data_IF_452981311972
#
_entry.id   IF_452981311972
#
_cell.length_a   1.000
_cell.length_b   1.000
_cell.length_c   1.000
_cell.angle_alpha   90.00
_cell.angle_beta   90.00
_cell.angle_gamma   90.00
#
_symmetry.space_group_name_H-M   'P 1'
#
loop_
_entity.id
_entity.type
_entity.pdbx_description
1 polymer ?
#
# COMPACT_ATOMS: atom_id res chain seq x y z
N UNK A 1 -13.87 -34.03 68.08
CA UNK A 1 -14.95 -33.79 66.58
C UNK A 1 -13.52 -32.67 65.61
N UNK A 2 -13.01 -33.63 64.77
CA UNK A 2 -12.26 -32.47 64.24
C UNK A 2 -12.29 -32.15 62.58
N UNK A 3 -13.24 -31.44 62.68
CA UNK A 3 -13.44 -30.62 61.19
C UNK A 3 -12.46 -29.88 60.25
N UNK A 4 -12.20 -31.11 59.31
CA UNK A 4 -11.46 -30.89 57.91
C UNK A 4 -12.04 -29.54 57.18
N UNK A 5 -11.68 -28.64 56.49
CA UNK A 5 -11.77 -28.16 55.62
C UNK A 5 -10.83 -28.60 54.21
N UNK A 6 -12.21 -28.63 53.29
CA UNK A 6 -11.50 -28.47 52.14
C UNK A 6 -11.56 -27.37 51.31
N UNK A 7 -10.03 -27.22 51.07
CA UNK A 7 -9.79 -25.62 49.91
C UNK A 7 -10.00 -25.99 48.52
N UNK A 8 -11.25 -25.32 48.04
CA UNK A 8 -11.28 -26.34 46.47
C UNK A 8 -10.58 -24.82 45.92
N UNK A 9 -9.08 -25.51 45.12
CA UNK A 9 -8.54 -24.71 44.27
C UNK A 9 -9.55 -24.79 42.78
N UNK A 10 -9.80 -23.01 42.68
CA UNK A 10 -10.15 -22.99 41.37
C UNK A 10 -9.30 -22.46 39.92
N UNK A 11 -9.14 -23.44 39.28
CA UNK A 11 -8.41 -23.30 38.28
C UNK A 11 -8.71 -22.06 37.22
N UNK A 12 -8.49 -21.19 36.81
CA UNK A 12 -8.63 -20.12 36.19
C UNK A 12 -8.05 -20.80 35.15
N UNK A 13 -8.66 -21.37 33.84
CA UNK A 13 -8.06 -21.59 32.24
C UNK A 13 -8.18 -20.21 31.54
N UNK A 14 -6.83 -19.43 31.40
CA UNK A 14 -6.85 -18.66 30.38
C UNK A 14 -6.87 -18.83 29.65
N UNK A 15 -7.65 -19.02 28.36
CA UNK A 15 -7.92 -19.22 27.08
C UNK A 15 -6.67 -18.35 26.37
N UNK A 16 -6.39 -19.04 25.83
CA UNK A 16 -4.97 -17.79 24.80
C UNK A 16 -6.37 -17.15 23.92
N UNK A 17 -6.62 -15.90 24.03
CA UNK A 17 -6.75 -14.98 22.95
C UNK A 17 -5.95 -15.11 21.74
N UNK A 18 -7.09 -15.52 20.70
CA UNK A 18 -7.03 -15.62 19.42
C UNK A 18 -6.06 -14.58 18.79
N UNK A 19 -4.77 -13.59 18.18
CA UNK A 19 -4.52 -12.89 17.84
C UNK A 19 -5.61 -12.48 16.41
N UNK A 20 -6.84 -11.38 16.40
CA UNK A 20 -7.28 -11.50 15.18
C UNK A 20 -6.35 -11.49 14.09
N UNK A 21 -6.76 -11.40 13.07
CA UNK A 21 -5.70 -11.16 11.69
C UNK A 21 -5.71 -10.34 11.29
N UNK A 22 -4.34 -9.58 10.68
CA UNK A 22 -4.40 -7.98 10.69
C UNK A 22 -5.28 -7.48 9.73
N UNK A 23 -5.96 -6.59 10.01
CA UNK A 23 -6.43 -6.06 8.46
C UNK A 23 -5.82 -5.68 7.13
N UNK A 24 -4.32 -5.72 7.50
CA UNK A 24 -3.49 -5.44 6.80
C UNK A 24 -3.16 -6.36 5.62
N UNK A 25 -3.59 -7.49 6.15
CA UNK A 25 -2.49 -9.08 5.63
C UNK A 25 -2.44 -9.24 4.38
N UNK A 26 -3.41 -8.31 3.53
CA UNK A 26 -3.49 -8.20 2.24
C UNK A 26 -2.74 -7.32 1.30
N UNK A 27 -1.92 -6.54 2.52
CA UNK A 27 -1.15 -5.39 2.25
C UNK A 27 0.37 -5.49 2.65
N UNK A 28 0.57 -6.51 3.51
CA UNK A 28 1.83 -7.04 4.09
C UNK A 28 2.95 -7.14 3.18
N UNK A 29 2.57 -7.58 2.17
CA UNK A 29 3.95 -8.02 1.00
C UNK A 29 4.39 -6.11 0.75
N UNK A 30 3.65 -5.46 0.97
CA UNK A 30 3.98 -3.82 0.67
C UNK A 30 5.12 -3.34 1.81
N UNK A 31 5.09 -3.70 2.79
CA UNK A 31 5.49 -3.03 4.20
C UNK A 31 7.08 -3.07 3.99
N UNK A 32 7.09 -1.87 4.55
CA UNK A 32 8.92 -1.45 4.77
C UNK A 32 9.58 -0.66 3.22
N UNK A 33 10.85 -0.69 3.31
CA UNK A 33 11.15 0.75 2.86
C UNK A 33 11.62 -0.40 1.25
N UNK A 34 11.58 0.26 0.25
CA UNK A 34 11.91 -0.38 -1.38
C UNK A 34 13.09 0.71 -2.12
N UNK A 35 13.99 0.42 -2.66
CA UNK A 35 14.36 0.85 -3.46
C UNK A 35 14.81 0.50 -5.09
N UNK A 36 14.73 1.19 -5.94
CA UNK A 36 14.57 0.95 -7.07
C UNK A 36 14.69 1.82 -7.91
N UNK A 37 14.90 1.10 -9.22
CA UNK A 37 14.81 2.30 -10.91
C UNK A 37 13.77 2.13 -11.61
N UNK A 38 12.84 3.08 -11.79
CA UNK A 38 11.70 3.44 -13.50
C UNK A 38 12.77 3.15 -14.12
N UNK A 39 12.68 2.19 -14.99
CA UNK A 39 13.20 1.66 -16.12
C UNK A 39 12.76 2.08 -17.59
N UNK A 40 13.08 2.67 -18.70
CA UNK A 40 12.32 2.63 -20.06
C UNK A 40 12.22 3.65 -20.59
N UNK A 41 12.10 3.49 -21.89
CA UNK A 41 11.95 4.63 -22.71
C UNK A 41 10.61 5.30 -22.89
N UNK A 42 9.82 4.88 -22.05
CA UNK A 42 8.23 4.71 -21.90
C UNK A 42 7.87 5.94 -20.86
N UNK A 43 8.31 6.25 -19.62
CA UNK A 43 8.67 7.49 -18.91
C UNK A 43 8.93 8.87 -20.18
N UNK A 44 7.62 9.78 -20.39
CA UNK A 44 8.08 11.22 -20.01
C UNK A 44 8.81 11.72 -19.88
N UNK A 45 9.63 11.35 -18.27
CA UNK A 45 10.61 12.24 -17.91
C UNK A 45 11.90 11.21 -17.73
N UNK A 46 11.77 10.14 -18.27
CA UNK A 46 13.39 9.13 -18.66
C UNK A 46 13.61 8.70 -17.34
N UNK A 47 14.81 7.78 -17.52
CA UNK A 47 15.27 7.31 -16.19
C UNK A 47 14.76 8.08 -15.39
N UNK A 48 14.86 6.96 -13.70
CA UNK A 48 14.31 7.57 -12.86
C UNK A 48 14.74 6.86 -11.81
N UNK A 49 15.52 6.97 -10.49
CA UNK A 49 16.13 6.13 -9.28
C UNK A 49 15.52 7.03 -8.07
N UNK A 50 14.99 6.38 -7.36
CA UNK A 50 14.21 6.81 -5.77
C UNK A 50 13.80 5.62 -4.97
N UNK A 51 13.25 5.75 -4.05
CA UNK A 51 13.03 4.94 -3.11
C UNK A 51 11.27 5.47 -2.47
N UNK A 52 10.60 4.22 -1.65
CA UNK A 52 9.79 4.27 -1.04
C UNK A 52 9.46 3.93 -0.09
N UNK A 53 8.61 4.16 0.96
CA UNK A 53 7.89 3.05 2.21
C UNK A 53 6.59 3.22 2.36
N UNK A 54 6.48 1.69 2.75
CA UNK A 54 4.91 1.55 3.20
C UNK A 54 5.46 1.19 4.75
N UNK A 55 4.85 2.15 5.72
CA UNK A 55 4.50 1.96 7.15
C UNK A 55 3.84 2.27 7.89
N UNK A 56 2.82 1.43 8.78
CA UNK A 56 1.84 1.04 9.78
C UNK A 56 1.90 2.17 10.94
N UNK A 57 1.29 3.03 10.43
CA UNK A 57 1.21 4.08 11.18
C UNK A 57 -0.11 4.54 12.08
N UNK A 58 -0.33 5.14 13.18
CA UNK A 58 -1.23 5.63 14.24
C UNK A 58 -1.99 4.43 14.94
N UNK A 59 -1.23 3.50 15.13
CA UNK A 59 -1.43 2.59 16.08
C UNK A 59 -1.47 1.40 14.99
N UNK A 60 -1.21 1.29 14.10
CA UNK A 60 -1.61 0.64 12.86
C UNK A 60 -3.04 0.83 12.50
N UNK A 61 -3.48 1.82 12.27
CA UNK A 61 -4.84 2.47 12.18
C UNK A 61 -4.89 2.67 10.36
N UNK A 62 -3.28 3.24 9.64
CA UNK A 62 -3.39 3.46 8.30
C UNK A 62 -2.13 2.79 8.03
N UNK A 63 -1.67 2.86 6.41
CA UNK A 63 -0.65 2.66 6.09
C UNK A 63 -0.35 3.97 5.60
N UNK A 64 1.35 4.35 5.55
CA UNK A 64 1.56 5.87 5.12
C UNK A 64 2.64 5.03 4.28
N UNK A 65 2.44 5.62 2.82
CA UNK A 65 3.69 5.40 1.32
C UNK A 65 3.82 6.90 1.56
N UNK A 66 5.57 6.75 1.40
CA UNK A 66 6.46 7.67 0.87
C UNK A 66 7.30 7.45 -0.28
N UNK A 67 6.99 8.23 -1.22
CA UNK A 67 8.03 7.99 -2.42
C UNK A 67 8.70 9.48 -2.49
N UNK A 68 10.36 9.37 -3.26
CA UNK A 68 10.88 10.18 -3.49
C UNK A 68 11.52 9.43 -4.34
N UNK A 69 11.25 10.33 -6.15
CA UNK A 69 12.07 9.79 -7.16
C UNK A 69 12.96 11.43 -8.06
N UNK A 70 13.72 11.21 -7.88
CA UNK A 70 15.02 11.84 -8.86
C UNK A 70 14.92 11.13 -10.64
N UNK A 71 15.33 12.36 -11.20
CA UNK A 71 15.21 11.60 -13.16
C UNK A 71 16.39 11.88 -13.93
N UNK A 72 16.72 11.66 -14.42
CA UNK A 72 17.53 12.28 -15.67
C UNK A 72 17.33 13.59 -16.63
N UNK A 73 15.94 13.68 -16.46
CA UNK A 73 15.52 15.56 -16.99
C UNK A 73 16.06 16.19 -16.12
N UNK A 74 16.60 15.71 -14.42
CA UNK A 74 16.62 16.41 -13.47
C UNK A 74 15.61 17.23 -12.59
N UNK A 75 14.30 16.45 -13.24
CA UNK A 75 12.97 16.38 -12.73
C UNK A 75 13.10 15.62 -10.84
N UNK A 76 12.52 16.35 -9.85
CA UNK A 76 11.91 15.80 -8.59
C UNK A 76 10.87 15.11 -8.83
N UNK A 77 10.12 14.42 -7.82
CA UNK A 77 8.54 13.97 -7.92
C UNK A 77 8.72 13.41 -5.86
N UNK A 78 8.41 13.80 -4.99
CA UNK A 78 7.46 13.51 -4.09
C UNK A 78 6.24 13.30 -4.00
N UNK A 79 5.93 11.94 -3.27
CA UNK A 79 4.32 11.73 -2.85
C UNK A 79 4.29 11.33 -1.66
N UNK A 80 2.99 11.05 -1.20
CA UNK A 80 2.62 10.48 0.40
C UNK A 80 1.18 9.47 -0.69
N UNK A 81 0.82 8.79 0.26
CA UNK A 81 -0.47 8.12 -0.21
C UNK A 81 -1.10 7.37 1.33
N UNK A 82 -2.09 7.64 2.19
CA UNK A 82 -2.72 7.50 2.76
C UNK A 82 -3.51 6.11 2.88
N UNK A 83 -3.23 5.10 2.90
CA UNK A 83 -4.24 4.22 2.81
C UNK A 83 -4.75 3.44 4.25
N UNK A 84 -6.21 3.53 4.38
CA UNK A 84 -7.04 3.65 5.33
C UNK A 84 -8.57 2.39 4.89
N UNK A 85 -9.16 1.92 6.40
CA UNK A 85 -10.52 1.83 6.29
C UNK A 85 -11.22 2.13 6.06
N UNK A 86 -12.51 2.26 5.37
CA UNK A 86 -13.56 2.84 5.47
C UNK A 86 -14.56 2.55 6.16
N UNK A 87 -14.92 3.30 7.22
CA UNK A 87 -16.11 2.87 7.95
C UNK A 87 -17.68 2.72 6.63
N UNK A 88 -18.67 2.12 6.64
CA UNK A 88 -18.84 0.47 8.04
C UNK A 88 -18.06 -0.69 7.83
N UNK A 89 -17.67 -1.05 6.32
CA UNK A 89 -17.59 -1.85 5.94
C UNK A 89 -15.91 -2.35 6.12
N UNK A 90 -15.06 -1.49 6.63
CA UNK A 90 -13.66 -1.56 6.94
C UNK A 90 -12.96 -1.73 5.20
N UNK A 91 -13.44 -1.51 4.13
CA UNK A 91 -13.09 -1.23 2.94
C UNK A 91 -11.87 -0.45 2.83
N UNK A 92 -11.12 -0.99 2.05
CA UNK A 92 -9.60 -0.40 2.00
C UNK A 92 -9.79 0.49 1.10
N UNK A 93 -9.41 1.40 1.34
CA UNK A 93 -9.26 3.26 0.30
C UNK A 93 -7.66 3.77 0.55
N UNK A 94 -7.87 4.51 -0.41
CA UNK A 94 -6.36 5.57 -0.33
C UNK A 94 -6.71 6.86 -1.23
N UNK A 95 -6.03 7.87 -0.26
CA UNK A 95 -5.57 8.98 -1.08
C UNK A 95 -4.24 9.61 -0.82
N UNK A 96 -4.35 9.97 -2.43
CA UNK A 96 -2.63 10.20 -2.71
C UNK A 96 -2.38 11.28 -3.25
N UNK A 97 -1.32 11.89 -2.64
CA UNK A 97 -1.19 13.55 -2.63
C UNK A 97 0.64 13.94 -3.25
N UNK A 98 0.79 15.06 -4.48
CA UNK A 98 2.15 14.77 -5.29
C UNK A 98 2.95 16.57 -4.99
N UNK A 99 3.53 16.62 -5.21
CA UNK A 99 4.49 17.90 -5.29
C UNK A 99 4.13 18.73 -6.61
N UNK A 100 3.07 18.18 -7.71
CA UNK A 100 2.16 18.46 -8.45
C UNK A 100 0.97 18.97 -8.08
N UNK A 101 0.54 18.76 -6.78
CA UNK A 101 -0.31 19.25 -6.76
C UNK A 101 -1.85 18.46 -6.78
N UNK A 102 -1.35 17.22 -7.04
CA UNK A 102 -2.63 16.33 -7.79
C UNK A 102 -3.06 15.51 -6.57
N UNK A 103 -4.15 15.04 -6.59
CA UNK A 103 -5.26 14.08 -5.40
C UNK A 103 -6.00 13.72 -6.05
N UNK A 104 -5.75 11.94 -5.63
CA UNK A 104 -6.13 11.18 -5.98
C UNK A 104 -6.59 10.12 -5.47
N UNK A 105 -7.82 9.95 -5.58
CA UNK A 105 -8.59 8.90 -4.26
C UNK A 105 -9.11 7.62 -5.37
N UNK A 106 -8.62 6.69 -4.85
CA UNK A 106 -8.20 4.92 -5.18
C UNK A 106 -9.19 4.17 -3.74
N UNK A 107 -10.13 3.71 -4.98
CA UNK A 107 -10.28 2.54 -4.67
C UNK A 107 -9.41 0.91 -4.93
N UNK A 108 -9.01 -0.13 -3.56
CA UNK A 108 -8.31 -0.93 -3.85
C UNK A 108 -8.97 -2.02 -4.11
N UNK A 109 -8.57 -3.29 -5.17
CA UNK A 109 -8.78 -4.54 -5.74
C UNK A 109 -7.30 -5.45 -5.04
N UNK A 110 -7.92 -6.57 -4.86
CA UNK A 110 -7.01 -7.56 -4.27
C UNK A 110 -6.98 -8.62 -5.61
N UNK A 111 -6.27 -8.48 -7.19
CA UNK A 111 -6.55 -9.77 -7.71
C UNK A 111 -5.86 -10.98 -7.77
N UNK A 112 -5.12 -10.47 -6.26
CA UNK A 112 -4.32 -12.40 -6.20
C UNK A 112 -3.46 -12.21 -4.32
N UNK A 113 -2.76 -13.38 -4.12
CA UNK A 113 -2.84 -12.48 -2.60
C UNK A 113 -1.52 -11.87 -2.27
N UNK A 114 -0.67 -11.69 -3.19
CA UNK A 114 0.62 -10.65 -3.89
C UNK A 114 0.47 -9.81 -4.92
N UNK A 115 -0.41 -8.97 -4.89
CA UNK A 115 -1.14 -7.99 -5.77
C UNK A 115 -1.73 -6.95 -5.55
N UNK A 116 -1.79 -5.86 -5.66
CA UNK A 116 -2.73 -4.75 -4.97
C UNK A 116 -3.26 -3.94 -6.44
N UNK A 117 -4.35 -3.03 -6.62
CA UNK A 117 -4.46 -2.56 -8.11
C UNK A 117 -5.31 -1.15 -7.10
N UNK A 118 -4.81 -0.07 -7.06
CA UNK A 118 -5.18 1.17 -6.65
C UNK A 118 -5.61 2.04 -7.93
N UNK A 119 -7.23 1.92 -8.16
CA UNK A 119 -8.24 2.76 -9.10
C UNK A 119 -8.98 3.85 -8.75
N UNK A 120 -8.33 5.11 -9.54
CA UNK A 120 -9.43 6.23 -8.98
C UNK A 120 -10.53 6.28 -9.59
N UNK A 121 -11.39 7.21 -7.96
CA UNK A 121 -12.68 6.03 -7.58
C UNK A 121 -13.37 6.64 -8.76
N UNK A 122 -13.27 7.67 -10.14
CA UNK A 122 -13.83 8.01 -11.36
C UNK A 122 -14.77 9.02 -10.72
N UNK A 123 -14.81 10.09 -9.79
CA UNK A 123 -16.30 10.69 -8.79
C UNK A 123 -15.06 12.15 -9.57
N UNK A 124 -13.80 12.40 -9.47
CA UNK A 124 -13.32 13.75 -9.52
C UNK A 124 -13.05 13.52 -11.72
N UNK A 125 -13.40 14.95 -12.06
CA UNK A 125 -13.01 14.84 -13.92
C UNK A 125 -12.02 14.88 -14.12
N UNK A 126 -11.34 13.95 -15.37
CA UNK A 126 -10.31 14.24 -15.38
C UNK A 126 -10.14 12.67 -15.97
N UNK A 127 -8.60 12.12 -16.27
CA UNK A 127 -8.05 11.44 -16.35
C UNK A 127 -8.33 10.00 -15.51
N UNK A 128 -8.36 8.90 -15.62
CA UNK A 128 -8.50 8.21 -14.26
C UNK A 128 -7.03 7.09 -14.38
N UNK A 129 -6.54 7.08 -13.46
CA UNK A 129 -5.44 6.55 -12.98
C UNK A 129 -5.37 5.11 -12.14
N UNK A 130 -4.45 4.28 -12.47
CA UNK A 130 -4.25 2.92 -12.06
C UNK A 130 -2.64 3.20 -11.61
N UNK A 131 -2.41 2.41 -10.08
CA UNK A 131 -1.58 2.21 -9.97
C UNK A 131 -1.64 0.46 -8.75
N UNK A 132 -0.50 -0.16 -9.67
CA UNK A 132 -0.86 -1.58 -9.60
C UNK A 132 1.01 -1.80 -8.56
N UNK A 133 0.97 -2.15 -7.42
CA UNK A 133 2.06 -3.32 -7.08
C UNK A 133 1.51 -4.78 -7.26
N UNK A 134 2.74 -5.49 -7.07
CA UNK A 134 2.66 -7.11 -7.31
C UNK A 134 4.36 -7.65 -6.62
N UNK A 135 4.43 -8.72 -6.41
CA UNK A 135 5.50 -9.14 -5.56
C UNK A 135 6.15 -10.37 -6.96
N UNK A 136 7.39 -10.14 -7.75
CA UNK A 136 7.76 -10.91 -7.98
C UNK A 136 9.17 -11.60 -7.54
N UNK A 137 9.32 -12.83 -6.95
CA UNK A 137 9.90 -13.39 -6.23
C UNK A 137 10.48 -12.38 -4.96
N UNK A 138 11.54 -11.53 -4.54
CA UNK A 138 11.54 -10.73 -3.74
C UNK A 138 11.85 -9.57 -4.47
N UNK A 139 11.64 -9.28 -5.19
CA UNK A 139 11.57 -7.96 -5.93
C UNK A 139 9.72 -7.33 -6.13
N UNK A 140 9.22 -5.95 -5.85
CA UNK A 140 8.20 -5.59 -5.87
C UNK A 140 8.56 -4.74 -7.45
N UNK A 141 7.43 -5.34 -8.01
CA UNK A 141 6.90 -4.83 -9.55
C UNK A 141 6.15 -3.75 -8.98
N UNK A 142 6.00 -2.24 -10.08
CA UNK A 142 4.96 -1.46 -9.70
C UNK A 142 4.74 -1.13 -11.22
N UNK A 143 3.63 -0.49 -11.35
CA UNK A 143 2.73 0.24 -12.51
C UNK A 143 2.28 1.17 -12.24
N UNK A 144 2.37 2.24 -13.19
CA UNK A 144 0.85 3.78 -12.83
C UNK A 144 0.85 3.58 -14.55
N UNK A 145 -0.82 4.24 -14.75
CA UNK A 145 -1.50 3.84 -15.80
C UNK A 145 -2.10 4.93 -15.61
N UNK A 146 -2.42 5.63 -17.05
CA UNK A 146 -3.19 6.74 -17.20
C UNK A 146 -4.36 6.61 -18.37
N UNK A 147 -5.98 6.92 -17.99
CA UNK A 147 -6.57 6.63 -19.05
C UNK A 147 -7.14 8.26 -19.23
N UNK A 148 -6.97 8.89 -20.34
CA UNK A 148 -7.62 10.14 -20.77
C UNK A 148 -9.26 9.86 -20.89
N UNK A 149 -10.35 10.55 -20.79
CA UNK A 149 -11.64 10.81 -20.52
C UNK A 149 -11.98 10.00 -21.98
N UNK A 150 -12.69 8.34 -22.08
CA UNK A 150 -13.09 7.76 -22.60
C UNK A 150 -11.82 7.01 -23.49
N UNK A 151 -10.89 6.94 -22.96
CA UNK A 151 -10.15 6.15 -23.62
C UNK A 151 -8.96 5.08 -22.89
N UNK A 152 -8.80 4.36 -23.46
CA UNK A 152 -8.44 3.04 -22.57
C UNK A 152 -6.86 3.44 -21.51
N UNK A 153 -6.52 2.46 -20.67
CA UNK A 153 -5.35 2.79 -19.83
C UNK A 153 -4.20 2.42 -20.54
N UNK A 154 -3.12 3.82 -20.80
CA UNK A 154 -1.69 3.02 -21.27
C UNK A 154 -0.90 3.83 -20.03
N UNK A 155 -0.05 2.57 -20.19
CA UNK A 155 1.28 2.71 -18.85
C UNK A 155 1.87 3.86 -19.14
N UNK A 156 1.90 4.27 -17.96
CA UNK A 156 2.79 5.86 -17.99
C UNK A 156 4.21 5.59 -17.38
N UNK A 157 4.30 4.19 -16.48
CA UNK A 157 5.83 4.35 -16.05
C UNK A 157 5.69 2.54 -15.52
N UNK A 158 7.04 2.14 -15.36
CA UNK A 158 6.96 0.75 -14.80
C UNK A 158 8.11 0.89 -14.08
N UNK A 159 8.55 0.43 -12.69
CA UNK A 159 9.38 0.02 -11.89
C UNK A 159 9.50 -1.57 -11.56
N UNK A 160 10.93 -1.83 -10.68
CA UNK A 160 11.33 -3.14 -10.09
C UNK A 160 11.87 -2.11 -8.99
N UNK A 161 11.30 -2.66 -7.79
CA UNK A 161 12.13 -2.31 -6.36
C UNK A 161 12.74 -3.31 -5.85
N UNK A 162 13.58 -3.23 -5.16
CA UNK A 162 14.35 -4.20 -3.96
C UNK A 162 14.28 -3.85 -2.72
N UNK A 163 13.39 -4.46 -1.86
CA UNK A 163 14.06 -4.05 -0.19
C UNK A 163 15.17 -3.32 0.21
N UNK A 164 15.04 -2.06 0.91
CA UNK A 164 16.05 -2.33 1.23
C UNK A 164 16.62 -3.16 2.75
N UNK A 165 17.68 -2.98 2.90
CA UNK A 165 18.04 -3.97 4.39
C UNK A 165 18.30 -3.23 5.53
#
# INVERSE_FOLDING_TARGET
MRTSAILGMVLLSVLPAQAADSPWKKLEFLLGKWAGSAGGTETPLGAGQGGFSFELELNQKIILRRNHAGYVSGAQHDDLMVIYLDAPDDTPRAVYFDTEGHIIRYNLTFPGSNKVVFESDGTQPGPRYRLSYWLNGRALEGKFEVAPPGSEYKTYMSWTSKKDR
#
